data_IF_871036803471
#
_entry.id   IF_871036803471
#
_cell.length_a   1.000
_cell.length_b   1.000
_cell.length_c   1.000
_cell.angle_alpha   90.00
_cell.angle_beta   90.00
_cell.angle_gamma   90.00
#
_symmetry.space_group_name_H-M   'P 1'
#
loop_
_entity.id
_entity.type
_entity.pdbx_description
1 polymer ?
#
# COMPACT_ATOMS: atom_id res chain seq x y z
N UNK A 1 17.71 -36.66 -21.92
CA UNK A 1 16.39 -36.18 -22.23
C UNK A 1 16.68 -35.30 -23.49
N UNK A 2 16.24 -35.60 -24.97
CA UNK A 2 15.98 -34.75 -26.04
C UNK A 2 15.46 -33.72 -25.60
N UNK A 3 15.82 -32.50 -26.62
CA UNK A 3 15.27 -31.18 -26.55
C UNK A 3 13.59 -31.45 -26.86
N UNK A 4 13.30 -32.19 -27.14
CA UNK A 4 11.82 -32.39 -27.16
C UNK A 4 10.96 -32.67 -26.33
N UNK A 5 11.45 -33.75 -26.05
CA UNK A 5 11.28 -34.13 -24.57
C UNK A 5 11.06 -32.62 -22.95
N UNK A 6 12.29 -32.07 -23.60
CA UNK A 6 12.24 -30.96 -22.42
C UNK A 6 11.36 -30.36 -22.80
N UNK A 7 10.78 -29.59 -23.85
CA UNK A 7 9.71 -28.87 -24.88
C UNK A 7 8.33 -29.80 -24.23
N UNK A 8 7.95 -30.58 -24.41
CA UNK A 8 7.04 -31.58 -23.87
C UNK A 8 6.40 -31.21 -22.43
N UNK A 9 7.82 -31.49 -21.48
CA UNK A 9 7.88 -31.45 -20.00
C UNK A 9 7.39 -29.78 -19.61
N UNK A 10 8.29 -29.25 -20.55
CA UNK A 10 7.69 -27.63 -20.14
C UNK A 10 6.51 -27.51 -20.58
N UNK A 11 5.74 -27.48 -21.49
CA UNK A 11 4.22 -27.65 -22.17
C UNK A 11 3.43 -27.97 -20.86
N UNK A 12 3.95 -28.85 -20.53
CA UNK A 12 2.97 -29.91 -20.00
C UNK A 12 2.34 -29.19 -18.11
N UNK A 13 3.96 -29.06 -17.89
CA UNK A 13 3.96 -28.13 -15.95
C UNK A 13 3.34 -26.58 -16.79
N UNK A 14 3.03 -25.66 -17.46
CA UNK A 14 2.92 -24.52 -18.04
C UNK A 14 1.05 -25.00 -17.98
N UNK A 15 0.62 -25.95 -18.53
CA UNK A 15 -0.85 -26.31 -18.79
C UNK A 15 -0.93 -26.14 -17.01
N UNK A 16 -0.74 -27.08 -16.53
CA UNK A 16 -0.87 -27.63 -15.08
C UNK A 16 -0.80 -26.22 -14.13
N UNK A 17 0.39 -25.40 -14.43
CA UNK A 17 0.12 -24.01 -14.00
C UNK A 17 -0.66 -23.07 -14.53
N UNK A 18 -1.26 -23.29 -14.95
CA UNK A 18 -2.80 -21.99 -15.69
C UNK A 18 -4.14 -22.74 -15.01
N UNK A 19 -4.04 -24.28 -15.45
CA UNK A 19 -4.85 -24.74 -14.65
C UNK A 19 -5.25 -24.20 -13.21
N UNK A 20 -3.74 -24.66 -12.48
CA UNK A 20 -4.25 -24.11 -10.83
C UNK A 20 -4.47 -22.83 -10.20
N UNK A 21 -4.02 -21.81 -11.40
CA UNK A 21 -4.19 -20.85 -11.22
C UNK A 21 -5.76 -20.31 -11.22
N UNK A 22 -5.93 -21.14 -12.69
CA UNK A 22 -7.62 -20.86 -13.01
C UNK A 22 -8.37 -21.35 -11.52
N UNK A 23 -8.10 -22.37 -10.92
CA UNK A 23 -9.23 -23.21 -10.23
C UNK A 23 -8.65 -22.03 -8.50
N UNK A 24 -7.38 -21.63 -8.84
CA UNK A 24 -7.48 -20.78 -7.56
C UNK A 24 -8.29 -18.94 -7.47
N UNK A 25 -8.23 -18.97 -8.80
CA UNK A 25 -9.30 -17.91 -9.40
C UNK A 25 -10.50 -17.97 -8.88
N UNK A 26 -11.08 -19.15 -9.47
CA UNK A 26 -12.71 -19.44 -8.70
C UNK A 26 -12.15 -19.47 -7.44
N UNK A 27 -11.80 -19.51 -6.43
CA UNK A 27 -11.73 -19.67 -4.91
C UNK A 27 -11.62 -18.00 -4.60
N UNK A 28 -10.80 -17.35 -5.04
CA UNK A 28 -10.88 -15.84 -4.66
C UNK A 28 -11.48 -15.01 -5.75
N UNK A 29 -12.54 -15.41 -6.06
CA UNK A 29 -13.11 -15.05 -6.89
C UNK A 29 -14.83 -14.76 -5.48
N UNK A 30 -15.17 -15.70 -5.08
CA UNK A 30 -15.83 -16.40 -4.47
C UNK A 30 -15.79 -15.42 -3.13
N UNK A 31 -14.44 -15.18 -2.58
CA UNK A 31 -14.24 -14.36 -1.54
C UNK A 31 -13.49 -12.55 -1.93
N UNK A 32 -14.02 -12.53 -3.02
CA UNK A 32 -13.44 -11.37 -3.93
C UNK A 32 -14.06 -10.12 -2.67
N UNK A 33 -15.10 -9.78 -1.95
CA UNK A 33 -15.13 -8.93 -1.25
C UNK A 33 -14.48 -8.47 0.19
N UNK A 34 -14.09 -9.75 0.55
CA UNK A 34 -13.27 -10.06 2.02
C UNK A 34 -11.49 -9.63 1.31
N UNK A 35 -11.04 -9.80 0.04
CA UNK A 35 -9.99 -9.50 -0.34
C UNK A 35 -9.69 -7.93 -0.30
N UNK A 36 -11.01 -7.72 -1.21
CA UNK A 36 -11.13 -5.79 -1.70
C UNK A 36 -10.88 -4.77 -0.46
N UNK A 37 -12.21 -5.80 0.71
CA UNK A 37 -12.26 -4.68 2.08
C UNK A 37 -10.57 -5.13 2.62
N UNK A 38 -10.15 -5.68 2.45
CA UNK A 38 -8.61 -5.82 3.34
C UNK A 38 -7.65 -4.72 2.30
N UNK A 39 -7.25 -5.15 1.21
CA UNK A 39 -6.82 -4.18 0.65
C UNK A 39 -7.04 -2.38 0.49
N UNK A 40 -8.33 -2.45 1.08
CA UNK A 40 -9.26 -1.38 0.97
C UNK A 40 -8.50 -0.65 1.97
N UNK A 41 -8.24 -1.20 3.34
CA UNK A 41 -7.64 -0.49 4.61
C UNK A 41 -6.77 0.32 4.53
N UNK A 42 -5.42 0.50 3.85
CA UNK A 42 -4.92 1.64 4.00
C UNK A 42 -4.82 2.61 3.38
N UNK A 43 -5.45 2.22 2.44
CA UNK A 43 -6.29 3.75 1.73
C UNK A 43 -7.04 4.57 2.56
N UNK A 44 -8.09 4.25 2.56
CA UNK A 44 -8.85 4.94 3.84
C UNK A 44 -8.69 5.18 4.88
N UNK A 45 -7.41 4.27 5.59
CA UNK A 45 -6.76 5.50 6.70
C UNK A 45 -6.17 6.55 5.68
N UNK A 46 -5.16 6.64 5.07
CA UNK A 46 -4.62 7.33 4.22
C UNK A 46 -5.33 8.88 3.91
N UNK A 47 -6.61 7.92 2.94
CA UNK A 47 -7.67 9.09 2.93
C UNK A 47 -8.51 10.11 4.01
N UNK A 48 -8.55 9.18 5.29
CA UNK A 48 -9.01 9.95 6.65
C UNK A 48 -8.06 10.66 7.47
N UNK A 49 -6.87 10.78 7.19
CA UNK A 49 -5.89 11.32 7.77
C UNK A 49 -5.71 12.63 6.63
N UNK A 50 -5.13 12.76 5.12
CA UNK A 50 -5.56 13.41 4.33
C UNK A 50 -6.51 14.36 4.06
N UNK A 51 -7.70 13.74 4.29
CA UNK A 51 -8.86 14.98 4.95
C UNK A 51 -9.33 15.37 6.10
N UNK A 52 -8.60 14.97 7.27
CA UNK A 52 -8.00 16.07 8.39
C UNK A 52 -8.38 17.38 8.01
N UNK A 53 -9.64 18.16 7.47
CA UNK A 53 -9.64 19.51 7.45
C UNK A 53 -9.23 20.17 8.98
N UNK A 54 -8.06 20.88 8.47
CA UNK A 54 -8.16 21.34 9.81
C UNK A 54 -8.66 23.29 10.05
N UNK A 55 -9.84 23.54 10.87
CA UNK A 55 -10.32 24.78 10.81
C UNK A 55 -9.37 25.82 11.97
N UNK A 56 -8.75 26.78 11.18
CA UNK A 56 -8.19 27.71 11.63
C UNK A 56 -9.41 28.84 12.00
N UNK A 57 -8.85 28.46 13.50
CA UNK A 57 -10.00 29.18 14.45
C UNK A 57 -8.70 29.99 15.20
N UNK A 58 -9.03 31.28 14.57
CA UNK A 58 -7.93 32.38 14.84
C UNK A 58 -8.38 32.92 16.47
N UNK A 59 -7.95 32.96 17.60
CA UNK A 59 -7.79 33.24 18.74
C UNK A 59 -7.54 34.57 18.90
N UNK A 60 -8.11 35.22 19.82
CA UNK A 60 -7.61 36.88 20.18
C UNK A 60 -6.51 37.22 20.44
N UNK A 61 -5.21 36.18 20.87
CA UNK A 61 -3.96 36.09 21.24
C UNK A 61 -2.92 35.74 20.06
N UNK A 62 -3.88 35.70 18.39
CA UNK A 62 -3.14 35.78 17.56
C UNK A 62 -2.11 33.97 17.42
N UNK A 63 -2.24 33.16 18.56
CA UNK A 63 -2.14 31.96 18.47
C UNK A 63 -3.40 31.15 17.41
N UNK A 64 -2.98 30.58 15.90
CA UNK A 64 -3.76 29.95 15.37
C UNK A 64 -3.93 27.97 16.28
N UNK A 65 -5.20 28.27 17.01
CA UNK A 65 -5.91 26.54 17.39
C UNK A 65 -6.42 26.12 15.99
N UNK A 66 -5.38 24.80 15.76
CA UNK A 66 -6.26 24.22 14.32
C UNK A 66 -6.86 23.23 15.32
N UNK A 67 -7.89 22.66 15.28
CA UNK A 67 -8.83 21.54 15.65
C UNK A 67 -9.47 21.28 14.51
N UNK A 68 -9.42 19.71 14.57
CA UNK A 68 -10.25 19.12 13.29
C UNK A 68 -11.69 18.94 13.82
N UNK A 69 -12.34 19.16 13.13
CA UNK A 69 -14.23 19.23 13.41
C UNK A 69 -14.44 17.91 14.00
N UNK A 70 -13.84 16.62 13.77
CA UNK A 70 -14.41 15.74 14.02
C UNK A 70 -14.19 15.26 16.22
N UNK A 71 -12.87 16.17 16.30
CA UNK A 71 -12.64 16.03 17.78
C UNK A 71 -12.85 16.98 18.81
N UNK A 72 -13.84 18.11 18.29
CA UNK A 72 -14.57 19.17 19.07
C UNK A 72 -15.59 17.96 20.04
N UNK A 73 -15.32 18.69 21.18
CA UNK A 73 -15.85 17.77 22.86
C UNK A 73 -17.19 19.09 22.86
N UNK A 74 -18.23 18.48 23.50
CA UNK A 74 -18.94 19.38 24.17
C UNK A 74 -18.59 20.13 25.46
N UNK A 75 -18.74 21.74 25.17
CA UNK A 75 -18.18 22.32 25.84
C UNK A 75 -17.16 23.37 25.45
N UNK A 76 -16.21 22.47 24.31
CA UNK A 76 -15.55 23.58 23.46
C UNK A 76 -15.83 24.94 23.07
N UNK A 77 -14.99 25.90 23.40
CA UNK A 77 -15.30 27.19 23.15
C UNK A 77 -14.29 27.60 21.44
N UNK A 78 -14.42 28.25 20.39
CA UNK A 78 -13.30 28.79 19.83
C UNK A 78 -14.38 29.69 18.73
N UNK A 79 -13.59 30.50 18.14
CA UNK A 79 -14.05 31.56 17.05
C UNK A 79 -14.02 31.20 15.76
N UNK A 80 -15.62 31.50 15.66
CA UNK A 80 -16.37 31.05 14.01
C UNK A 80 -16.34 32.33 13.40
N UNK A 81 -15.63 32.22 11.44
CA UNK A 81 -15.46 33.34 10.90
C UNK A 81 -16.62 32.89 9.96
N UNK A 82 -17.09 33.95 9.37
CA UNK A 82 -18.12 33.84 8.28
C UNK A 82 -17.43 34.15 6.96
N UNK A 83 -16.81 32.64 5.96
CA UNK A 83 -16.12 32.81 4.72
C UNK A 83 -17.22 33.65 3.94
N UNK A 84 -18.56 33.66 4.07
CA UNK A 84 -19.69 34.09 3.05
C UNK A 84 -20.66 34.67 3.98
N UNK A 85 -21.95 35.90 3.25
CA UNK A 85 -22.61 36.39 3.85
C UNK A 85 -23.69 35.23 4.07
N UNK A 86 -24.41 35.10 5.48
CA UNK A 86 -25.05 33.85 6.08
C UNK A 86 -25.90 34.12 6.51
N UNK A 87 -27.06 33.75 5.93
CA UNK A 87 -28.80 33.42 6.94
C UNK A 87 -29.04 32.97 8.13
N UNK A 88 -28.67 34.03 9.14
CA UNK A 88 -29.10 33.29 10.16
C UNK A 88 -30.32 34.66 10.61
N UNK A 89 -31.59 32.97 10.54
CA UNK A 89 -32.74 33.46 11.01
C UNK A 89 -33.48 34.65 9.73
N UNK A 90 -33.73 36.18 10.45
CA UNK A 90 -33.93 36.86 9.54
C UNK A 90 -33.03 38.14 9.07
N UNK A 91 -31.92 37.64 9.62
CA UNK A 91 -30.50 38.73 9.41
C UNK A 91 -29.48 37.80 8.93
N UNK A 92 -29.01 38.86 7.94
CA UNK A 92 -27.82 38.27 7.30
C UNK A 92 -26.52 39.05 7.63
N UNK A 93 -25.47 37.86 8.11
CA UNK A 93 -24.00 38.10 9.04
C UNK A 93 -23.46 38.42 7.84
N UNK A 94 -22.62 39.39 7.37
CA UNK A 94 -21.39 39.64 6.51
C UNK A 94 -20.17 38.68 6.24
N UNK A 95 -19.80 38.59 5.36
CA UNK A 95 -18.79 37.83 5.00
C UNK A 95 -17.39 38.86 5.94
N UNK A 96 -16.83 37.69 6.56
CA UNK A 96 -15.67 38.18 7.72
C UNK A 96 -15.86 39.05 8.84
N UNK A 97 -17.24 38.13 9.55
CA UNK A 97 -17.37 38.29 11.25
C UNK A 97 -17.37 37.40 11.99
N UNK A 98 -16.62 37.84 13.03
CA UNK A 98 -16.02 36.79 13.73
C UNK A 98 -16.75 36.31 15.02
N UNK A 99 -16.96 35.56 15.21
CA UNK A 99 -18.06 35.34 16.35
C UNK A 99 -17.58 34.46 17.27
N UNK A 100 -17.46 34.49 18.66
CA UNK A 100 -17.53 33.37 19.83
C UNK A 100 -18.30 32.21 19.88
N UNK A 101 -17.73 31.07 19.20
CA UNK A 101 -19.19 29.89 19.52
C UNK A 101 -18.64 29.18 20.39
N UNK A 102 -19.38 28.50 20.99
CA UNK A 102 -19.35 27.13 21.99
C UNK A 102 -20.37 25.65 21.42
N UNK A 103 -19.41 24.46 21.32
CA UNK A 103 -20.31 23.35 21.08
C UNK A 103 -21.00 23.00 22.49
N UNK A 104 -22.33 22.56 21.87
CA UNK A 104 -23.19 22.40 23.20
C UNK A 104 -24.24 21.58 21.92
N UNK A 105 -24.97 20.80 23.36
CA UNK A 105 -26.37 19.75 22.73
C UNK A 105 -27.67 20.35 22.27
N UNK A 106 -28.02 20.41 21.80
CA UNK A 106 -29.77 20.72 21.15
C UNK A 106 -30.43 20.20 22.14
N UNK A 107 -31.96 20.51 21.93
CA UNK A 107 -33.17 19.91 22.73
C UNK A 107 -33.60 18.24 22.11
N UNK A 108 -33.07 18.02 21.17
CA UNK A 108 -32.84 17.04 20.90
C UNK A 108 -31.73 16.07 21.02
N UNK A 109 -30.61 16.56 22.02
CA UNK A 109 -29.47 15.29 21.99
C UNK A 109 -28.07 15.73 21.13
N UNK A 110 -28.24 16.85 19.76
CA UNK A 110 -27.12 16.28 18.91
C UNK A 110 -26.21 17.65 19.08
N UNK A 111 -24.96 17.01 18.93
CA UNK A 111 -24.16 18.11 18.75
C UNK A 111 -24.67 19.12 17.86
N UNK A 112 -24.32 20.52 18.61
CA UNK A 112 -24.07 22.08 17.41
C UNK A 112 -23.26 22.56 17.86
N UNK A 113 -22.90 23.74 17.23
CA UNK A 113 -22.26 25.01 17.39
C UNK A 113 -22.98 26.09 17.76
N UNK A 114 -23.20 26.68 18.86
CA UNK A 114 -23.90 27.55 19.07
C UNK A 114 -23.26 28.88 19.56
N UNK A 115 -24.00 30.18 19.04
CA UNK A 115 -23.58 31.85 19.14
C UNK A 115 -22.83 31.55 21.10
N UNK A 116 -21.44 31.90 21.31
CA UNK A 116 -21.71 32.47 22.87
C UNK A 116 -21.53 33.83 22.86
N UNK A 117 -21.39 34.68 22.15
CA UNK A 117 -21.78 36.25 22.12
C UNK A 117 -23.00 36.63 21.00
N UNK A 118 -23.55 37.73 21.42
CA UNK A 118 -24.20 38.28 20.28
C UNK A 118 -23.63 39.21 19.18
N UNK A 119 -24.38 39.13 18.01
CA UNK A 119 -23.65 39.04 16.57
C UNK A 119 -24.86 40.21 16.54
N UNK A 120 -23.98 41.63 16.26
CA UNK A 120 -24.32 43.08 15.43
C UNK A 120 -23.98 42.86 14.31
N UNK A 121 -25.10 42.91 13.87
CA UNK A 121 -25.31 43.22 12.51
C UNK A 121 -26.08 44.57 12.14
N UNK A 122 -26.02 44.90 10.49
CA UNK A 122 -26.70 46.37 10.16
C UNK A 122 -28.07 46.76 10.54
N UNK A 123 -28.77 45.39 10.69
CA UNK A 123 -30.30 45.30 10.80
C UNK A 123 -31.05 44.91 11.84
N UNK A 124 -29.98 44.03 12.90
CA UNK A 124 -30.61 43.17 13.88
C UNK A 124 -29.83 43.01 14.92
N UNK A 125 -29.88 42.74 16.26
CA UNK A 125 -29.09 42.25 17.25
C UNK A 125 -28.96 40.91 17.12
N UNK A 126 -28.59 39.27 17.22
CA UNK A 126 -28.63 38.34 16.89
C UNK A 126 -28.18 37.50 18.36
N UNK A 127 -29.39 37.03 18.98
CA UNK A 127 -29.44 37.04 20.60
C UNK A 127 -27.94 35.94 20.50
N UNK A 128 -27.46 35.73 21.64
CA UNK A 128 -26.30 34.32 21.99
C UNK A 128 -27.51 33.39 22.33
N UNK A 129 -27.06 31.98 21.79
CA UNK A 129 -26.98 30.64 21.70
C UNK A 129 -28.25 30.37 20.34
N UNK A 130 -27.78 30.93 19.32
CA UNK A 130 -28.58 30.87 17.65
C UNK A 130 -27.34 29.90 17.41
N UNK A 131 -27.98 28.78 17.13
CA UNK A 131 -27.52 27.59 16.63
C UNK A 131 -26.64 27.74 14.58
N UNK A 132 -25.53 27.68 14.55
CA UNK A 132 -25.22 27.93 13.19
C UNK A 132 -25.71 26.46 12.66
N UNK A 133 -25.88 27.04 11.37
CA UNK A 133 -26.14 26.08 10.09
C UNK A 133 -24.92 25.37 10.06
N UNK A 134 -24.43 24.89 11.10
CA UNK A 134 -23.22 23.65 10.82
C UNK A 134 -24.03 22.63 11.26
N UNK A 135 -24.20 21.17 10.23
CA UNK A 135 -24.30 20.15 11.43
C UNK A 135 -22.96 19.45 11.55
N UNK A 136 -22.92 19.55 12.82
CA UNK A 136 -21.67 18.67 13.61
C UNK A 136 -22.26 17.03 13.70
N UNK A 137 -22.50 16.46 12.15
CA UNK A 137 -22.84 14.99 12.18
C UNK A 137 -22.25 14.47 13.14
N UNK A 138 -22.87 13.94 14.46
CA UNK A 138 -22.09 13.09 15.29
C UNK A 138 -22.35 11.53 14.65
N UNK A 139 -23.09 11.25 13.09
CA UNK A 139 -23.07 10.05 12.11
C UNK A 139 -21.90 10.44 11.42
N UNK A 140 -21.01 11.87 11.30
CA UNK A 140 -20.49 11.80 10.38
C UNK A 140 -18.92 11.14 10.51
N UNK A 141 -18.99 10.44 12.24
CA UNK A 141 -17.86 9.63 12.54
C UNK A 141 -17.54 8.27 12.12
N UNK A 142 -19.32 7.77 12.25
CA UNK A 142 -19.53 6.43 11.41
C UNK A 142 -20.10 5.86 10.47
N UNK A 143 -19.84 7.03 9.81
CA UNK A 143 -20.16 6.61 8.54
C UNK A 143 -18.99 7.75 7.42
N UNK A 144 -18.17 7.30 7.14
CA UNK A 144 -17.35 7.19 6.06
C UNK A 144 -17.75 8.39 4.92
N UNK A 145 -17.53 9.65 4.83
CA UNK A 145 -18.27 10.43 4.20
C UNK A 145 -18.45 10.13 2.68
N UNK A 146 -19.50 10.98 1.78
CA UNK A 146 -18.90 10.52 0.65
C UNK A 146 -18.05 11.03 -0.20
N UNK A 147 -17.13 11.69 0.88
CA UNK A 147 -15.70 12.18 0.05
C UNK A 147 -14.55 11.08 0.38
N UNK A 148 -14.73 10.03 1.52
CA UNK A 148 -13.86 9.94 1.68
C UNK A 148 -13.84 8.53 0.51
N UNK A 149 -14.61 8.58 0.00
CA UNK A 149 -14.80 6.96 -1.36
C UNK A 149 -13.67 7.12 -2.11
N UNK A 150 -13.63 5.80 -2.54
CA UNK A 150 -12.62 5.98 -3.67
C UNK A 150 -13.86 6.41 -4.89
N UNK A 151 -13.41 6.87 -5.82
CA UNK A 151 -14.32 6.91 -7.24
C UNK A 151 -14.28 5.85 -8.06
N UNK A 152 -15.68 5.97 -8.56
CA UNK A 152 -15.69 5.28 -10.43
C UNK A 152 -16.08 5.51 -11.08
N UNK A 153 -15.45 5.81 -11.87
CA UNK A 153 -15.48 6.45 -13.59
C UNK A 153 -16.75 6.05 -14.42
N UNK A 154 -16.74 4.59 -14.21
CA UNK A 154 -17.24 3.97 -15.44
C UNK A 154 -18.21 2.64 -14.71
N UNK A 155 -19.21 1.91 -14.93
CA UNK A 155 -20.38 1.58 -14.76
C UNK A 155 -19.44 0.07 -14.04
N UNK A 156 -19.02 -0.61 -15.62
CA UNK A 156 -18.21 -1.67 -15.50
C UNK A 156 -16.92 -1.93 -14.70
N UNK A 157 -16.45 -0.73 -13.79
CA UNK A 157 -14.92 -0.92 -13.09
C UNK A 157 -15.32 -1.37 -12.10
N UNK A 158 -16.47 -1.62 -11.12
CA UNK A 158 -16.37 -2.03 -10.27
C UNK A 158 -16.28 -4.30 -10.40
N UNK A 159 -16.45 -4.46 -11.55
CA UNK A 159 -16.68 -5.87 -11.85
C UNK A 159 -15.49 -6.13 -12.35
N UNK A 160 -14.58 -5.02 -12.98
CA UNK A 160 -12.91 -5.23 -13.53
C UNK A 160 -12.63 -5.14 -12.66
N UNK A 161 -12.33 -4.63 -11.57
CA UNK A 161 -11.86 -4.08 -10.02
C UNK A 161 -11.84 -5.70 -9.29
N UNK A 162 -13.19 -6.27 -8.98
CA UNK A 162 -13.21 -7.57 -7.98
C UNK A 162 -12.32 -8.95 -9.12
N UNK A 163 -12.39 -8.79 -10.54
CA UNK A 163 -11.66 -9.45 -11.27
C UNK A 163 -10.03 -9.64 -11.32
N UNK A 164 -9.64 -8.28 -11.15
CA UNK A 164 -8.38 -7.70 -11.54
C UNK A 164 -7.97 -8.29 -9.50
N UNK A 165 -8.42 -7.75 -8.92
CA UNK A 165 -8.12 -8.17 -7.45
C UNK A 165 -8.46 -10.25 -7.03
N UNK A 166 -9.49 -10.54 -7.81
CA UNK A 166 -9.09 -12.13 -7.55
C UNK A 166 -7.84 -12.41 -8.16
N UNK A 167 -7.64 -12.27 -9.38
CA UNK A 167 -6.40 -12.62 -10.50
C UNK A 167 -5.40 -12.46 -9.70
N UNK A 168 -5.04 -11.46 -9.15
CA UNK A 168 -3.83 -11.09 -8.37
C UNK A 168 -3.82 -12.25 -7.01
N UNK A 169 -4.71 -12.15 -6.34
CA UNK A 169 -4.59 -12.86 -5.06
C UNK A 169 -4.83 -14.48 -5.66
N UNK A 170 -5.19 -14.88 -6.77
CA UNK A 170 -5.30 -16.30 -7.41
C UNK A 170 -3.51 -16.66 -7.80
N UNK A 171 -3.02 -15.87 -7.92
CA UNK A 171 -1.31 -16.04 -8.60
C UNK A 171 -0.69 -16.00 -7.00
N UNK A 172 -1.03 -14.89 -5.88
CA UNK A 172 -0.44 -14.87 -5.30
C UNK A 172 -0.92 -16.29 -4.22
N UNK A 173 -1.82 -16.81 -3.99
CA UNK A 173 -2.02 -18.22 -3.50
C UNK A 173 -1.67 -19.80 -4.34
N UNK A 174 -1.33 -18.98 -5.60
CA UNK A 174 -0.74 -20.04 -6.33
C UNK A 174 0.86 -20.17 -6.46
N UNK A 175 1.90 -19.39 -5.68
CA UNK A 175 3.10 -19.08 -5.65
C UNK A 175 3.54 -20.31 -5.05
N UNK A 176 3.26 -21.01 -4.20
CA UNK A 176 3.92 -22.33 -4.05
C UNK A 176 3.41 -23.44 -4.62
N UNK A 177 2.68 -23.80 -5.60
CA UNK A 177 2.65 -24.72 -6.80
C UNK A 177 3.53 -24.24 -7.66
N UNK A 178 3.66 -23.23 -8.43
CA UNK A 178 4.03 -22.14 -9.44
C UNK A 178 5.62 -23.06 -8.73
N UNK A 179 5.77 -22.22 -8.16
CA UNK A 179 7.11 -22.73 -7.55
C UNK A 179 7.56 -24.57 -7.94
N UNK A 180 6.96 -25.13 -6.83
CA UNK A 180 6.91 -26.95 -7.69
C UNK A 180 7.15 -27.14 -9.13
N UNK A 181 6.28 -26.27 -10.01
CA UNK A 181 6.10 -26.58 -11.35
C UNK A 181 7.56 -26.03 -11.76
N UNK A 182 7.79 -24.78 -11.56
CA UNK A 182 9.34 -24.47 -11.61
C UNK A 182 10.19 -25.08 -11.94
N UNK A 183 10.16 -25.56 -10.35
CA UNK A 183 11.66 -26.21 -9.70
C UNK A 183 11.43 -27.78 -10.41
N UNK A 184 10.13 -28.17 -11.10
CA UNK A 184 10.13 -29.44 -11.04
C UNK A 184 10.82 -29.46 -12.97
N UNK A 185 10.74 -28.55 -13.50
CA UNK A 185 11.20 -28.16 -14.31
C UNK A 185 13.27 -28.11 -14.50
N UNK A 186 13.41 -27.54 -13.51
CA UNK A 186 15.21 -27.58 -13.09
C UNK A 186 15.26 -28.89 -13.11
N UNK A 187 14.62 -29.36 -11.87
CA UNK A 187 15.02 -30.40 -11.55
C UNK A 187 15.74 -31.79 -12.25
N UNK A 188 15.30 -32.53 -13.68
CA UNK A 188 16.10 -33.46 -14.02
C UNK A 188 17.55 -32.81 -14.56
N UNK A 189 17.89 -31.70 -15.24
CA UNK A 189 19.06 -31.20 -15.37
C UNK A 189 19.96 -31.21 -13.84
N UNK A 190 19.63 -31.43 -12.58
CA UNK A 190 19.84 -31.60 -11.30
C UNK A 190 20.80 -32.97 -10.82
N UNK A 191 21.74 -33.00 -10.37
CA UNK A 191 22.18 -34.35 -9.80
C UNK A 191 20.92 -34.86 -9.05
N UNK A 192 21.35 -36.16 -8.65
CA UNK A 192 20.36 -36.85 -7.39
C UNK A 192 20.12 -36.18 -5.88
N UNK A 193 21.51 -36.35 -5.93
CA UNK A 193 21.67 -35.55 -4.33
C UNK A 193 21.50 -34.21 -4.16
N UNK A 194 21.60 -33.48 -5.24
CA UNK A 194 21.02 -31.92 -5.05
C UNK A 194 19.23 -32.06 -5.00
N UNK A 195 18.77 -32.66 -5.90
CA UNK A 195 17.41 -32.88 -5.26
C UNK A 195 16.44 -32.64 -4.19
N UNK A 196 16.91 -33.31 -2.81
CA UNK A 196 17.43 -33.26 -2.11
C UNK A 196 16.73 -31.80 -1.10
N UNK A 197 17.39 -30.25 -1.72
CA UNK A 197 17.60 -29.17 -1.45
C UNK A 197 15.99 -28.29 -2.27
N UNK A 198 15.27 -29.25 -2.80
CA UNK A 198 13.54 -28.75 -3.26
C UNK A 198 13.14 -28.93 -2.00
N UNK A 199 12.78 -30.11 -1.11
CA UNK A 199 11.81 -29.35 -0.44
C UNK A 199 12.04 -28.22 0.47
N UNK A 200 13.37 -27.91 1.11
CA UNK A 200 13.44 -26.61 1.68
C UNK A 200 13.56 -25.21 1.00
N UNK A 201 13.35 -25.65 -0.11
CA UNK A 201 13.80 -24.19 -1.46
C UNK A 201 11.96 -23.81 -1.17
N UNK A 202 11.47 -24.72 -1.52
CA UNK A 202 10.13 -24.81 -1.79
C UNK A 202 9.31 -24.06 -0.16
N UNK A 203 9.39 -24.38 0.87
CA UNK A 203 9.28 -23.80 2.19
C UNK A 203 9.64 -22.39 2.08
N UNK A 204 10.73 -22.33 1.94
CA UNK A 204 11.78 -21.15 1.82
C UNK A 204 11.14 -20.03 1.03
N UNK A 205 10.86 -19.97 -0.23
CA UNK A 205 10.47 -19.35 -1.18
C UNK A 205 8.64 -19.13 -1.20
N UNK A 206 8.03 -20.31 -0.17
CA UNK A 206 6.59 -19.83 -0.14
C UNK A 206 6.49 -18.78 0.95
N UNK A 207 7.23 -18.90 2.21
CA UNK A 207 7.42 -18.22 3.32
C UNK A 207 7.68 -16.97 2.73
N UNK A 208 9.02 -16.69 2.31
CA UNK A 208 9.92 -15.10 1.58
C UNK A 208 8.61 -14.80 0.97
N UNK A 209 7.83 -15.44 0.20
CA UNK A 209 6.60 -14.71 -0.74
C UNK A 209 6.03 -13.75 0.35
N UNK A 210 5.32 -14.41 0.81
CA UNK A 210 4.30 -13.94 1.63
C UNK A 210 4.89 -12.78 2.82
N UNK A 211 6.09 -13.41 3.03
CA UNK A 211 6.80 -12.49 3.83
C UNK A 211 6.27 -10.81 3.15
N UNK A 212 7.45 -10.64 1.71
CA UNK A 212 7.33 -9.99 0.65
C UNK A 212 6.14 -9.22 0.65
N UNK A 213 5.13 -10.02 0.64
CA UNK A 213 3.64 -9.15 -0.04
C UNK A 213 3.52 -8.23 1.12
N UNK A 214 3.36 -9.29 2.83
CA UNK A 214 3.07 -8.49 3.71
C UNK A 214 3.91 -6.84 3.96
N UNK A 215 5.40 -7.22 3.49
CA UNK A 215 6.29 -6.15 3.86
C UNK A 215 5.73 -4.75 2.93
N UNK A 216 5.00 -5.53 1.53
CA UNK A 216 4.68 -4.18 0.86
C UNK A 216 3.37 -3.66 1.09
N UNK A 217 2.57 -4.58 1.88
CA UNK A 217 1.44 -3.55 2.19
C UNK A 217 1.12 -3.32 3.28
N UNK A 218 1.83 -3.68 4.53
CA UNK A 218 2.55 -3.20 6.07
C UNK A 218 3.21 -1.81 6.24
N UNK A 219 4.07 -2.52 5.36
CA UNK A 219 5.60 -1.32 5.46
C UNK A 219 5.80 -0.29 4.28
N UNK A 220 5.55 -0.89 3.19
CA UNK A 220 6.13 0.11 2.28
C UNK A 220 4.92 0.99 1.73
N UNK A 221 3.75 0.07 1.18
CA UNK A 221 2.75 0.91 0.77
C UNK A 221 2.12 2.13 1.35
N UNK A 222 1.79 2.16 2.96
CA UNK A 222 1.44 3.07 3.34
C UNK A 222 2.44 4.89 3.41
N UNK A 223 3.70 4.56 3.45
CA UNK A 223 4.66 5.93 3.15
C UNK A 223 4.30 6.61 1.73
N UNK A 224 4.54 5.24 0.85
CA UNK A 224 4.58 5.51 -0.40
C UNK A 224 3.02 6.40 -1.12
N UNK A 225 1.54 5.99 -0.26
CA UNK A 225 0.84 6.37 -0.33
C UNK A 225 0.42 8.17 0.07
N UNK A 226 1.23 8.07 1.50
CA UNK A 226 0.73 9.43 1.92
C UNK A 226 2.24 10.28 0.98
N UNK A 227 3.17 9.90 0.58
CA UNK A 227 3.84 10.77 -0.75
C UNK A 227 2.93 11.27 -1.52
N UNK A 228 2.47 10.27 -2.68
CA UNK A 228 1.53 10.45 -3.22
C UNK A 228 0.56 11.36 -3.16
N UNK A 229 -0.55 11.54 -1.56
CA UNK A 229 -1.36 12.56 -1.30
C UNK A 229 -0.65 13.89 -0.85
N UNK A 230 0.65 13.61 -0.37
CA UNK A 230 1.35 15.08 0.03
C UNK A 230 1.40 16.05 -1.51
N UNK A 231 2.02 15.14 -2.64
CA UNK A 231 2.20 15.92 -3.71
C UNK A 231 1.02 16.52 -4.41
N UNK A 232 -0.78 16.38 -3.78
CA UNK A 232 -1.53 16.74 -4.27
C UNK A 232 -1.98 17.39 -3.63
N UNK A 233 -1.82 17.94 -2.42
CA UNK A 233 -2.34 19.13 -1.30
C UNK A 233 -3.04 20.51 -2.09
N UNK A 234 -2.59 20.89 -3.31
CA UNK A 234 -3.28 22.43 -3.89
C UNK A 234 -4.47 21.73 -4.85
N UNK A 235 -4.37 20.15 -4.76
CA UNK A 235 -5.53 19.58 -5.51
C UNK A 235 -6.83 18.81 -5.19
N UNK A 236 -7.81 19.38 -5.65
CA UNK A 236 -9.32 18.14 -5.12
C UNK A 236 -8.75 16.41 -5.63
N UNK A 237 -8.47 15.75 -4.40
CA UNK A 237 -8.00 14.65 -4.72
C UNK A 237 -9.29 13.77 -5.10
N UNK A 238 -9.16 13.39 -5.81
CA UNK A 238 -9.95 12.01 -6.26
C UNK A 238 -9.28 11.23 -6.54
N UNK A 239 -9.15 10.18 -5.91
CA UNK A 239 -8.94 8.67 -6.08
C UNK A 239 -9.67 7.52 -6.88
N UNK A 240 -9.54 7.28 -8.05
CA UNK A 240 -9.92 6.06 -8.65
C UNK A 240 -9.31 5.11 -7.81
N UNK A 241 -10.91 4.08 -7.83
CA UNK A 241 -10.81 2.91 -7.02
C UNK A 241 -9.94 1.95 -7.84
N UNK A 242 -9.77 1.59 -9.44
CA UNK A 242 -9.02 0.98 -10.35
C UNK A 242 -7.52 1.13 -9.84
N UNK A 243 -6.92 2.49 -10.27
CA UNK A 243 -5.95 3.08 -10.00
C UNK A 243 -5.07 2.10 -8.83
N UNK A 244 -5.77 2.65 -7.36
CA UNK A 244 -5.18 2.14 -6.57
C UNK A 244 -5.40 0.48 -6.33
N UNK A 245 -6.12 0.23 -6.46
CA UNK A 245 -5.90 -1.75 -6.76
C UNK A 245 -4.59 -2.29 -7.40
N UNK A 246 -4.81 -1.58 -8.54
CA UNK A 246 -4.03 -2.44 -9.30
C UNK A 246 -2.23 -1.79 -9.28
N UNK A 247 -2.40 -0.68 -8.05
CA UNK A 247 -0.72 0.00 -7.68
C UNK A 247 -0.41 -0.83 -6.45
N UNK A 248 -1.52 -1.74 -5.31
CA UNK A 248 -1.15 -1.75 -3.83
C UNK A 248 -0.85 -3.45 -4.74
N UNK A 249 -2.13 -4.15 -5.72
CA UNK A 249 -1.48 -5.86 -5.85
C UNK A 249 -0.38 -5.67 -6.34
N UNK A 250 -0.17 -4.84 -7.72
CA UNK A 250 1.14 -4.87 -8.39
C UNK A 250 2.70 -4.77 -7.51
N UNK A 251 2.43 -3.79 -6.56
CA UNK A 251 3.48 -3.89 -5.64
C UNK A 251 3.51 -5.45 -4.44
N UNK A 252 2.58 -5.48 -4.22
CA UNK A 252 2.26 -6.66 -3.22
C UNK A 252 3.24 -7.87 -3.96
N UNK A 253 2.68 -8.04 -5.25
CA UNK A 253 3.37 -9.24 -6.15
C UNK A 253 4.54 -9.11 -6.66
N UNK A 254 5.15 -8.07 -6.84
CA UNK A 254 6.61 -7.46 -7.09
C UNK A 254 7.05 -7.76 -6.11
N UNK A 255 7.07 -7.26 -4.70
CA UNK A 255 7.68 -7.41 -3.33
C UNK A 255 8.16 -8.92 -3.51
N UNK A 256 6.70 -9.86 -3.33
CA UNK A 256 6.49 -11.21 -3.07
C UNK A 256 8.20 -11.92 -3.76
N UNK A 257 8.06 -11.21 -5.42
CA UNK A 257 9.00 -12.27 -6.11
C UNK A 257 10.13 -11.51 -5.77
N UNK A 258 10.64 -10.49 -5.41
CA UNK A 258 11.55 -10.04 -4.73
C UNK A 258 12.61 -10.55 -3.58
N UNK A 259 11.49 -11.02 -2.97
CA UNK A 259 11.97 -11.76 -1.55
C UNK A 259 12.47 -13.43 -1.75
N UNK A 260 12.11 -13.59 -3.20
CA UNK A 260 12.84 -14.59 -3.23
C UNK A 260 14.31 -14.30 -3.96
N UNK A 261 14.84 -13.03 -3.98
CA UNK A 261 16.41 -13.38 -4.07
C UNK A 261 17.13 -14.65 -3.72
N UNK A 262 16.93 -14.25 -1.94
CA UNK A 262 17.63 -14.91 -1.17
C UNK A 262 17.43 -16.49 -1.14
N UNK A 263 16.26 -17.16 -1.23
CA UNK A 263 16.08 -18.05 -1.65
C UNK A 263 16.46 -19.09 -3.19
N UNK A 264 16.43 -18.07 -4.16
CA UNK A 264 17.18 -18.41 -5.25
C UNK A 264 18.25 -18.37 -4.88
N UNK A 265 19.03 -17.78 -4.29
CA UNK A 265 20.64 -17.48 -4.10
C UNK A 265 20.80 -18.78 -3.49
N UNK A 266 19.81 -19.43 -2.41
CA UNK A 266 20.60 -20.34 -1.80
C UNK A 266 20.30 -21.60 -2.53
N UNK A 267 19.87 -21.89 -2.89
CA UNK A 267 19.86 -23.19 -4.28
C UNK A 267 21.06 -23.21 -5.08
N UNK A 268 21.23 -21.59 -6.09
CA UNK A 268 22.76 -21.47 -6.79
C UNK A 268 23.60 -21.69 -6.13
N UNK A 269 23.49 -21.06 -4.50
CA UNK A 269 25.19 -21.30 -3.66
C UNK A 269 25.12 -22.63 -3.37
N UNK A 270 23.94 -23.09 -3.21
CA UNK A 270 24.42 -24.57 -2.30
C UNK A 270 24.33 -25.82 -3.80
N UNK A 271 24.93 -25.27 -5.26
CA UNK A 271 24.62 -26.31 -6.35
C UNK A 271 26.07 -25.63 -6.76
N UNK A 272 26.52 -24.73 -6.49
CA UNK A 272 27.85 -24.13 -6.98
C UNK A 272 28.24 -23.48 -7.90
N UNK A 273 26.71 -23.02 -8.18
CA UNK A 273 26.84 -21.53 -9.36
C UNK A 273 26.78 -20.47 -9.43
N UNK A 274 26.79 -19.67 -7.91
CA UNK A 274 26.93 -18.55 -7.49
C UNK A 274 27.84 -18.45 -6.09
N UNK A 275 28.49 -17.59 -5.96
CA UNK A 275 29.59 -17.94 -4.94
C UNK A 275 29.40 -16.44 -3.77
N UNK A 276 29.53 -16.53 -2.42
CA UNK A 276 29.52 -15.15 -1.86
C UNK A 276 30.39 -13.81 -2.36
N UNK A 277 31.62 -14.54 -3.22
CA UNK A 277 32.92 -13.74 -3.56
C UNK A 277 32.14 -13.15 -5.14
N UNK A 278 31.36 -13.64 -5.75
CA UNK A 278 31.46 -13.25 -6.95
C UNK A 278 30.06 -12.75 -6.95
N UNK A 279 28.73 -12.49 -6.46
CA UNK A 279 28.10 -11.56 -5.15
C UNK A 279 28.61 -10.35 -5.11
N UNK A 280 29.37 -10.56 -4.47
CA UNK A 280 30.14 -9.09 -3.83
C UNK A 280 31.13 -8.35 -4.58
N UNK A 281 31.64 -8.76 -6.09
CA UNK A 281 32.60 -8.48 -7.25
C UNK A 281 31.06 -7.55 -7.74
N UNK A 282 30.44 -8.31 -8.18
CA UNK A 282 29.08 -8.01 -8.92
C UNK A 282 28.50 -6.89 -8.35
N UNK A 283 28.55 -6.56 -7.27
CA UNK A 283 27.97 -5.28 -6.44
C UNK A 283 27.12 -4.15 -7.59
N UNK A 284 28.16 -3.26 -8.19
CA UNK A 284 27.82 -2.08 -8.82
C UNK A 284 26.81 -2.33 -10.11
N UNK A 285 26.93 -3.95 -10.81
CA UNK A 285 25.82 -4.27 -11.49
C UNK A 285 24.74 -4.79 -11.23
N UNK A 286 24.55 -5.99 -9.56
CA UNK A 286 23.16 -5.65 -8.72
C UNK A 286 22.65 -4.19 -8.45
N UNK A 287 23.35 -3.72 -7.89
CA UNK A 287 22.86 -2.07 -7.87
C UNK A 287 22.11 -1.55 -8.59
N UNK A 288 22.76 -0.99 -10.08
CA UNK A 288 22.22 -0.75 -11.46
C UNK A 288 20.77 -1.74 -11.84
N UNK A 289 20.63 -2.76 -11.18
CA UNK A 289 19.55 -3.78 -11.84
C UNK A 289 18.73 -3.17 -10.81
N UNK A 290 19.19 -3.63 -9.66
CA UNK A 290 17.63 -2.93 -8.58
C UNK A 290 17.37 -1.61 -8.72
N UNK A 291 17.81 -0.87 -8.79
CA UNK A 291 17.38 0.55 -9.63
C UNK A 291 16.42 1.02 -10.37
N UNK A 292 16.94 -0.24 -11.66
CA UNK A 292 15.95 -0.05 -12.46
C UNK A 292 15.14 -0.78 -12.06
N UNK A 293 14.62 -1.93 -11.54
CA UNK A 293 13.93 -2.69 -11.03
C UNK A 293 13.01 -1.91 -9.97
N UNK A 294 13.30 -1.24 -9.36
CA UNK A 294 12.61 -0.17 -8.74
C UNK A 294 11.93 0.99 -9.25
N UNK A 295 12.75 1.54 -10.06
CA UNK A 295 11.92 2.31 -10.84
C UNK A 295 10.97 1.64 -11.80
N UNK A 296 10.65 0.69 -12.27
CA UNK A 296 9.77 0.13 -12.86
C UNK A 296 8.77 -0.57 -12.03
N UNK A 297 8.91 -0.72 -11.06
CA UNK A 297 7.83 -1.25 -9.56
C UNK A 297 7.16 0.32 -8.96
N UNK A 298 7.99 1.44 -8.93
CA UNK A 298 7.50 2.48 -8.60
C UNK A 298 5.89 3.31 -9.16
N UNK A 299 5.68 4.19 -8.71
CA UNK A 299 4.53 4.95 -9.31
C UNK A 299 5.08 5.93 -9.71
N UNK A 300 5.79 6.81 -10.02
CA UNK A 300 6.69 8.24 -9.86
C UNK A 300 7.82 7.95 -10.37
N UNK A 301 8.58 8.39 -10.98
CA UNK A 301 9.88 8.52 -11.48
C UNK A 301 10.76 9.37 -10.76
N UNK A 302 10.16 9.82 -9.81
CA UNK A 302 11.29 10.64 -8.55
C UNK A 302 11.69 10.18 -7.65
N UNK A 303 13.04 10.37 -7.19
CA UNK A 303 14.09 10.30 -6.16
C UNK A 303 13.59 9.40 -5.20
N UNK A 304 12.86 10.33 -4.31
CA UNK A 304 12.33 9.79 -2.69
C UNK A 304 11.32 7.96 -2.89
N UNK A 305 10.57 8.27 -4.00
CA UNK A 305 9.95 6.71 -4.03
C UNK A 305 10.95 5.94 -5.04
N UNK A 306 11.83 6.38 -5.68
CA UNK A 306 12.86 5.63 -5.88
C UNK A 306 13.30 4.80 -5.18
N UNK A 307 14.22 5.66 -4.14
CA UNK A 307 14.89 5.38 -2.80
C UNK A 307 13.80 4.36 -2.06
N UNK A 308 12.61 4.86 -2.05
CA UNK A 308 11.99 4.22 -0.89
C UNK A 308 11.50 2.35 -1.41
N UNK A 309 11.35 2.14 -2.67
CA UNK A 309 11.50 1.04 -2.98
C UNK A 309 12.85 0.19 -3.22
N UNK A 310 13.84 0.98 -3.55
CA UNK A 310 15.28 0.35 -3.90
C UNK A 310 15.92 -0.21 -2.26
N UNK A 311 15.81 0.34 -1.69
CA UNK A 311 16.40 0.28 -0.19
C UNK A 311 16.28 -1.44 0.69
N UNK A 312 14.84 -1.60 0.51
CA UNK A 312 14.39 -3.20 0.91
C UNK A 312 15.02 -4.18 -0.32
N UNK A 313 15.08 -3.69 -1.48
CA UNK A 313 16.36 -4.68 -2.30
C UNK A 313 17.52 -4.76 -2.50
N UNK A 314 17.82 -3.39 -1.59
CA UNK A 314 19.24 -3.63 -1.20
C UNK A 314 19.78 -4.53 -0.19
N UNK A 315 19.03 -4.13 0.67
CA UNK A 315 18.93 -5.14 2.18
C UNK A 315 18.64 -6.57 1.59
N UNK A 316 18.11 -7.04 0.82
CA UNK A 316 17.88 -8.54 0.30
C UNK A 316 18.93 -8.89 -0.22
N UNK A 317 19.64 -8.15 -1.17
CA UNK A 317 20.87 -8.40 -1.62
C UNK A 317 22.16 -8.64 -0.87
N UNK A 318 21.66 -7.73 0.10
CA UNK A 318 23.10 -8.25 1.39
C UNK A 318 22.72 -9.73 2.54
N UNK A 319 21.26 -9.64 2.58
CA UNK A 319 20.62 -11.05 2.99
C UNK A 319 21.08 -12.08 1.42
N UNK A 320 21.08 -11.92 0.45
CA UNK A 320 21.60 -12.96 -0.57
C UNK A 320 22.91 -12.92 -0.02
N UNK A 321 23.57 -12.09 -0.37
CA UNK A 321 25.46 -12.18 -0.07
C UNK A 321 25.94 -13.28 1.58
N UNK A 322 24.81 -13.11 2.51
CA UNK A 322 24.96 -13.57 3.78
C UNK A 322 24.17 -15.06 3.33
N UNK A 323 23.43 -15.29 2.58
CA UNK A 323 22.97 -16.79 2.49
C UNK A 323 24.09 -17.72 1.74
N UNK A 324 24.46 -16.81 0.50
CA UNK A 324 25.64 -17.37 -0.24
C UNK A 324 27.01 -17.59 0.37
N UNK A 325 27.51 -17.32 1.62
CA UNK A 325 27.93 -17.13 1.75
C UNK A 325 27.96 -18.17 3.56
N UNK A 326 27.17 -18.52 4.40
CA UNK A 326 26.52 -19.15 4.84
C UNK A 326 26.54 -20.82 4.00
N UNK A 327 25.70 -21.03 3.23
CA UNK A 327 25.36 -22.01 2.88
C UNK A 327 26.22 -22.58 1.11
N UNK A 328 27.47 -21.34 0.77
CA UNK A 328 27.92 -22.16 -0.46
C UNK A 328 28.74 -23.00 -0.32
N UNK A 329 28.44 -24.00 -1.50
CA UNK A 329 29.81 -25.02 -1.46
C UNK A 329 31.36 -24.01 -1.60
N UNK A 330 32.08 -24.75 -0.59
CA UNK A 330 33.60 -23.94 -0.26
C UNK A 330 34.06 -24.49 -1.55
N UNK A 331 34.74 -24.15 -2.64
CA UNK A 331 35.19 -24.14 -3.56
C UNK A 331 36.27 -24.76 -3.30
N UNK A 332 36.72 -26.11 -3.29
CA UNK A 332 38.37 -26.42 -3.00
C UNK A 332 39.17 -26.07 -3.93
N UNK A 333 39.97 -24.62 -3.85
CA UNK A 333 40.95 -24.43 -4.54
C UNK A 333 42.13 -25.24 -5.02
N UNK A 334 42.07 -25.29 -6.29
CA UNK A 334 42.80 -26.21 -7.16
C UNK A 334 44.40 -25.86 -6.87
N UNK A 335 44.84 -25.95 -5.26
CA UNK A 335 46.54 -25.62 -4.77
C UNK A 335 47.01 -27.21 -5.32
N UNK A 336 46.63 -27.64 -6.27
CA UNK A 336 47.65 -29.00 -6.52
C UNK A 336 47.51 -29.15 -8.25
N UNK A 337 48.05 -27.89 -8.97
CA UNK A 337 47.88 -27.78 -10.34
C UNK A 337 49.36 -26.95 -10.41
N UNK A 338 49.93 -27.02 -9.77
CA UNK A 338 51.61 -26.37 -9.75
C UNK A 338 52.66 -27.97 -9.17
N UNK A 339 53.09 -28.37 -9.47
CA UNK A 339 54.52 -29.41 -9.64
C UNK A 339 54.06 -30.84 -10.81
N UNK A 340 54.30 -30.65 -11.82
CA UNK A 340 55.32 -31.18 -12.73
C UNK A 340 55.43 -30.57 -13.97
#
# INVERSE_FOLDING_TARGET
MSFLEHLDEFRKRLVWSILFVGVAFMVCWFFSDRIYNFLAIPVQKALAEAQTREIKVEGLSGEEIIQPLGNLKEGDTGRFVFDKATKLGVSTVPAGTSVLVKVTRDNEGNLGIFTDEPIFTSNAIISRGVRLPLELSAKAADQPGSEDRMIVTTAVEPFTLYVTVSLYAAIALSIPFLLLQVWGFISPALYRHERAYVTPFILLSSISFVAGAAFAYYVLFPPAVKYLLGLGEDFRLMLRATDYFEFITLIMLAMGLIFQMPAITYVLARIGIISAGFLLRSWKVSLVVILIVAAVVSPTGDIPNLMLFSAPMIFLYLVSILVAWIFGKKRKTDEQAGFV
#
